data_IF_003289431134
#
_entry.id   IF_003289431134
#
_cell.length_a   1.000
_cell.length_b   1.000
_cell.length_c   1.000
_cell.angle_alpha   90.00
_cell.angle_beta   90.00
_cell.angle_gamma   90.00
#
_symmetry.space_group_name_H-M   'P 1'
#
loop_
_entity.id
_entity.type
_entity.pdbx_description
1 polymer ?
#
# COMPACT_ATOMS: atom_id res chain seq x y z
N UNK A 1 -14.16 -46.56 32.78
CA UNK A 1 -13.52 -44.86 32.92
C UNK A 1 -12.28 -45.47 31.84
N UNK A 2 -11.59 -46.59 32.28
CA UNK A 2 -10.03 -46.89 31.52
C UNK A 2 -9.97 -46.99 29.60
N UNK A 3 -11.40 -47.38 29.28
CA UNK A 3 -11.47 -47.23 27.89
C UNK A 3 -11.77 -46.07 27.00
N UNK A 4 -12.32 -45.00 28.10
CA UNK A 4 -13.04 -43.73 27.51
C UNK A 4 -11.71 -42.66 27.76
N UNK A 5 -10.61 -43.17 28.10
CA UNK A 5 -9.69 -42.25 28.09
C UNK A 5 -8.27 -42.78 27.39
N UNK A 6 -8.50 -44.29 26.94
CA UNK A 6 -8.00 -44.89 25.50
C UNK A 6 -8.34 -43.81 24.41
N UNK A 7 -9.75 -44.12 24.18
CA UNK A 7 -10.14 -43.47 23.13
C UNK A 7 -10.34 -41.99 22.88
N UNK A 8 -10.02 -40.98 24.14
CA UNK A 8 -9.59 -39.48 24.12
C UNK A 8 -8.50 -39.42 23.96
N UNK A 9 -7.13 -40.09 23.59
CA UNK A 9 -5.82 -40.49 24.02
C UNK A 9 -5.74 -40.56 22.47
N UNK A 10 -6.03 -41.44 21.79
CA UNK A 10 -6.31 -41.96 20.82
C UNK A 10 -6.06 -41.09 19.45
N UNK A 11 -7.65 -40.51 19.99
CA UNK A 11 -8.49 -39.43 19.28
C UNK A 11 -7.37 -38.02 18.96
N UNK A 12 -6.86 -37.62 20.03
CA UNK A 12 -5.58 -36.21 20.52
C UNK A 12 -4.45 -36.93 19.65
N UNK A 13 -4.15 -38.52 19.46
CA UNK A 13 -2.77 -38.69 18.61
C UNK A 13 -2.89 -38.89 17.29
N UNK A 14 -4.42 -39.09 17.27
CA UNK A 14 -4.47 -38.84 15.69
C UNK A 14 -4.66 -37.08 15.30
N UNK A 15 -5.40 -36.25 16.11
CA UNK A 15 -5.24 -34.62 15.45
C UNK A 15 -3.67 -34.57 15.40
N UNK A 16 -2.29 -34.79 16.81
CA UNK A 16 -1.30 -34.65 16.65
C UNK A 16 -0.41 -34.59 15.62
N UNK A 17 -0.56 -36.36 15.00
CA UNK A 17 -0.29 -36.63 13.63
C UNK A 17 -0.46 -35.97 12.45
N UNK A 18 -2.35 -35.45 12.33
CA UNK A 18 -2.37 -35.00 11.23
C UNK A 18 -1.52 -33.48 11.10
N UNK A 19 -1.48 -32.81 12.11
CA UNK A 19 -1.22 -31.60 12.59
C UNK A 19 0.26 -31.39 12.48
N UNK A 20 1.02 -32.59 13.09
CA UNK A 20 2.32 -33.03 12.49
C UNK A 20 2.30 -32.92 10.90
N UNK A 21 2.13 -33.78 10.32
CA UNK A 21 2.17 -33.86 8.93
C UNK A 21 1.99 -32.46 7.80
N UNK A 22 0.80 -31.41 8.61
CA UNK A 22 0.70 -30.12 7.72
C UNK A 22 1.96 -29.67 8.24
N UNK A 23 2.23 -29.48 9.07
CA UNK A 23 3.70 -28.58 9.59
C UNK A 23 4.80 -29.12 8.65
N UNK A 24 4.75 -30.59 8.36
CA UNK A 24 6.17 -31.11 7.66
C UNK A 24 6.08 -30.71 6.14
N UNK A 25 4.95 -30.43 5.85
CA UNK A 25 4.47 -30.12 4.45
C UNK A 25 4.26 -28.71 4.33
N UNK A 26 4.13 -27.63 5.31
CA UNK A 26 4.87 -26.25 5.14
C UNK A 26 5.71 -26.17 5.38
N UNK A 27 6.95 -27.07 5.56
CA UNK A 27 8.24 -27.09 6.21
C UNK A 27 9.07 -26.84 4.60
N UNK A 28 8.31 -28.22 4.05
CA UNK A 28 8.78 -28.65 2.49
C UNK A 28 8.26 -27.32 1.87
N UNK A 29 7.00 -26.94 1.97
CA UNK A 29 6.64 -25.88 0.51
C UNK A 29 7.60 -24.63 1.00
N UNK A 30 8.08 -24.27 1.87
CA UNK A 30 8.57 -23.18 2.65
C UNK A 30 10.02 -23.26 1.96
N UNK A 31 10.31 -24.67 2.34
CA UNK A 31 12.08 -24.81 1.85
C UNK A 31 12.06 -24.38 0.05
N UNK A 32 11.28 -25.29 -0.75
CA UNK A 32 10.39 -25.11 -2.12
C UNK A 32 10.95 -23.29 -2.43
N UNK A 33 9.83 -22.46 -1.90
CA UNK A 33 10.13 -21.43 -2.05
C UNK A 33 11.54 -20.45 -1.96
N UNK A 34 12.05 -21.16 -0.42
CA UNK A 34 13.29 -20.24 -0.33
C UNK A 34 14.26 -20.64 -1.54
N UNK A 35 14.81 -22.12 -2.07
CA UNK A 35 15.47 -22.58 -2.98
C UNK A 35 14.98 -21.74 -4.16
N UNK A 36 13.42 -20.98 -4.96
CA UNK A 36 13.37 -20.59 -5.68
C UNK A 36 13.65 -19.03 -5.85
N UNK A 37 13.38 -18.62 -4.61
CA UNK A 37 13.81 -16.96 -4.24
C UNK A 37 15.32 -16.72 -4.45
N UNK A 38 16.19 -18.10 -3.94
CA UNK A 38 17.55 -17.80 -3.98
C UNK A 38 17.72 -18.02 -5.49
N UNK A 39 17.43 -18.82 -6.23
CA UNK A 39 17.70 -19.11 -8.08
C UNK A 39 17.54 -17.49 -8.65
N UNK A 40 16.50 -17.00 -8.19
CA UNK A 40 15.65 -15.65 -8.47
C UNK A 40 16.54 -14.57 -8.44
N UNK A 41 16.64 -14.54 -7.21
CA UNK A 41 18.36 -13.75 -6.93
C UNK A 41 19.40 -13.96 -7.75
N UNK A 42 19.91 -14.91 -7.97
CA UNK A 42 21.38 -15.58 -8.76
C UNK A 42 21.04 -15.13 -10.08
N UNK A 43 20.17 -15.33 -10.80
CA UNK A 43 19.39 -14.60 -12.28
C UNK A 43 20.03 -13.06 -11.88
N UNK A 44 19.24 -12.64 -10.86
CA UNK A 44 19.15 -10.90 -10.81
C UNK A 44 21.14 -10.30 -11.25
N UNK A 45 21.41 -10.55 -9.94
CA UNK A 45 22.99 -10.65 -9.80
C UNK A 45 23.70 -10.95 -11.14
N UNK A 46 23.07 -11.75 -11.71
CA UNK A 46 23.81 -12.19 -12.88
C UNK A 46 23.86 -10.96 -14.43
N UNK A 47 22.24 -10.65 -13.74
CA UNK A 47 21.88 -9.47 -14.94
C UNK A 47 22.61 -8.24 -15.06
N UNK A 48 22.49 -7.81 -13.14
CA UNK A 48 22.72 -6.52 -12.83
C UNK A 48 24.79 -6.38 -13.01
N UNK A 49 25.36 -7.69 -13.14
CA UNK A 49 26.91 -7.74 -13.74
C UNK A 49 26.75 -7.20 -15.09
N UNK A 50 25.95 -8.13 -15.43
CA UNK A 50 26.23 -7.64 -17.62
C UNK A 50 25.78 -6.52 -17.86
N UNK A 51 24.78 -5.83 -17.04
CA UNK A 51 24.66 -4.12 -17.21
C UNK A 51 25.30 -3.30 -16.72
N UNK A 52 26.16 -3.75 -15.58
CA UNK A 52 27.63 -3.00 -15.22
C UNK A 52 28.26 -3.23 -16.20
N UNK A 53 28.69 -4.29 -17.26
CA UNK A 53 29.44 -4.76 -17.84
C UNK A 53 29.32 -3.59 -19.49
N UNK A 54 28.01 -3.82 -19.43
CA UNK A 54 27.29 -2.32 -20.69
C UNK A 54 27.71 -1.36 -20.40
N UNK A 55 27.31 -1.10 -18.97
CA UNK A 55 28.25 0.52 -18.95
C UNK A 55 29.18 1.00 -18.93
N UNK A 56 29.77 0.00 -18.84
CA UNK A 56 31.22 0.05 -18.68
C UNK A 56 31.82 -0.06 -20.18
N UNK A 57 31.69 -0.50 -21.23
CA UNK A 57 31.45 -0.52 -22.55
C UNK A 57 31.46 0.55 -23.19
N UNK A 58 30.03 0.92 -22.45
CA UNK A 58 29.59 2.14 -23.41
C UNK A 58 30.48 3.76 -23.20
N UNK A 59 30.93 3.12 -21.37
CA UNK A 59 31.52 4.23 -21.07
C UNK A 59 32.66 4.86 -22.20
N UNK A 60 33.44 3.35 -22.38
CA UNK A 60 34.71 3.79 -23.32
C UNK A 60 34.36 3.80 -24.56
N UNK A 61 33.32 3.39 -25.32
CA UNK A 61 32.97 3.88 -26.31
C UNK A 61 32.60 5.56 -26.58
N UNK A 62 32.15 6.15 -25.36
CA UNK A 62 31.59 7.61 -25.46
C UNK A 62 32.97 8.39 -25.15
N UNK A 63 33.82 7.74 -24.53
CA UNK A 63 35.47 8.32 -24.33
C UNK A 63 35.88 8.43 -25.70
N UNK A 64 36.23 7.05 -26.26
CA UNK A 64 36.78 7.10 -27.76
C UNK A 64 35.62 8.08 -28.83
N UNK A 65 34.59 8.03 -28.81
CA UNK A 65 34.00 8.98 -29.62
C UNK A 65 34.45 10.39 -29.42
N UNK A 66 34.25 10.74 -28.01
CA UNK A 66 34.61 12.40 -28.00
C UNK A 66 36.41 12.32 -27.92
N UNK A 67 37.14 11.56 -27.94
CA UNK A 67 38.30 12.02 -28.19
C UNK A 67 38.55 12.06 -29.83
N UNK A 68 38.11 11.56 -30.74
CA UNK A 68 38.17 11.26 -32.29
C UNK A 68 37.09 12.48 -32.71
N UNK A 69 36.34 13.43 -32.06
CA UNK A 69 35.73 14.30 -32.57
C UNK A 69 36.49 15.67 -32.13
N UNK A 70 37.33 15.84 -30.95
CA UNK A 70 38.71 16.20 -30.96
C UNK A 70 39.40 16.16 -31.84
N UNK A 71 39.89 15.13 -31.99
CA UNK A 71 40.60 15.22 -33.47
C UNK A 71 40.00 15.47 -34.48
N UNK A 72 39.32 15.40 -35.01
CA UNK A 72 38.81 15.84 -36.36
C UNK A 72 38.22 17.30 -36.03
N UNK A 73 38.27 17.65 -34.85
CA UNK A 73 38.04 19.24 -34.27
C UNK A 73 39.48 20.11 -35.02
N UNK A 74 40.53 19.51 -34.42
CA UNK A 74 41.93 20.09 -35.29
C UNK A 74 41.92 20.20 -36.45
N UNK A 75 41.75 18.69 -36.53
CA UNK A 75 42.18 18.47 -38.50
C UNK A 75 41.26 19.26 -39.10
N UNK A 76 40.16 19.87 -38.82
CA UNK A 76 39.39 20.88 -39.34
C UNK A 76 39.92 21.95 -39.25
N UNK A 77 40.63 22.27 -38.00
CA UNK A 77 41.12 23.66 -37.74
C UNK A 77 41.92 24.15 -39.09
N UNK A 78 43.24 23.23 -38.84
CA UNK A 78 44.05 23.28 -39.62
C UNK A 78 43.77 23.21 -40.91
N UNK A 79 43.10 22.56 -41.61
CA UNK A 79 42.71 22.70 -42.76
C UNK A 79 42.26 24.34 -43.58
N UNK A 80 41.33 24.42 -42.44
CA UNK A 80 40.91 26.04 -42.82
C UNK A 80 42.30 26.52 -42.73
N UNK A 81 43.15 26.48 -41.64
CA UNK A 81 44.25 27.62 -41.95
C UNK A 81 44.76 27.18 -43.13
N UNK A 82 45.05 25.98 -43.53
CA UNK A 82 46.10 26.19 -44.81
C UNK A 82 45.22 26.80 -45.84
N UNK A 83 43.38 26.57 -46.19
CA UNK A 83 42.98 27.37 -47.67
C UNK A 83 43.23 28.58 -47.18
N UNK A 84 42.90 29.16 -45.91
CA UNK A 84 43.75 31.00 -45.65
C UNK A 84 44.54 31.10 -46.39
N UNK A 85 45.77 30.25 -46.18
CA UNK A 85 47.12 30.70 -46.85
C UNK A 85 47.31 30.61 -47.91
N UNK A 86 46.49 29.65 -48.58
CA UNK A 86 46.27 29.49 -49.72
C UNK A 86 45.84 30.53 -50.89
N UNK A 87 44.43 30.95 -50.11
CA UNK A 87 43.96 32.35 -50.72
C UNK A 87 44.49 33.10 -50.65
N UNK A 88 45.82 33.69 -49.96
CA UNK A 88 46.76 34.77 -49.67
C UNK A 88 47.36 34.60 -50.91
N UNK A 89 47.54 33.16 -52.03
CA UNK A 89 48.25 33.33 -52.99
C UNK A 89 47.68 33.54 -54.53
N UNK A 90 47.78 34.19 -55.44
CA UNK A 90 47.56 34.34 -56.62
C UNK A 90 48.26 34.00 -57.82
N UNK A 91 47.38 32.70 -58.35
CA UNK A 91 47.71 31.88 -59.37
C UNK A 91 46.77 31.53 -59.94
N UNK A 92 45.57 32.24 -60.92
CA UNK A 92 45.83 31.76 -62.45
C UNK A 92 45.25 30.67 -62.94
N UNK A 93 44.24 30.53 -63.34
CA UNK A 93 43.42 29.63 -64.86
C UNK A 93 41.98 30.03 -65.02
N UNK A 94 42.01 31.25 -65.68
CA UNK A 94 41.22 31.82 -66.59
C UNK A 94 40.65 30.36 -67.80
N UNK A 95 39.56 30.31 -68.20
CA UNK A 95 38.41 30.19 -68.85
C UNK A 95 38.76 28.41 -69.46
N UNK A 96 37.48 27.91 -69.41
CA UNK A 96 36.85 27.32 -70.97
C UNK A 96 34.92 27.26 -70.74
N UNK A 97 34.83 28.21 -71.34
CA UNK A 97 34.40 27.82 -72.93
C UNK A 97 32.72 27.49 -72.59
N UNK A 98 31.75 27.85 -73.30
CA UNK A 98 30.37 27.93 -73.60
C UNK A 98 29.74 26.33 -73.59
N UNK A 99 29.92 25.24 -73.00
CA UNK A 99 29.28 24.37 -72.84
C UNK A 99 28.51 24.29 -71.32
N UNK A 100 28.77 25.21 -70.60
CA UNK A 100 28.39 25.22 -69.04
C UNK A 100 26.77 25.74 -68.99
N UNK A 101 26.15 25.97 -70.13
CA UNK A 101 24.69 25.74 -69.56
C UNK A 101 23.54 24.91 -69.83
N UNK A 102 23.98 23.75 -70.58
CA UNK A 102 23.28 22.48 -70.29
C UNK A 102 23.64 21.58 -69.10
N UNK A 103 25.15 22.02 -68.67
CA UNK A 103 25.69 21.12 -67.68
C UNK A 103 24.92 21.89 -66.22
N UNK A 104 24.78 22.68 -66.00
CA UNK A 104 24.14 23.52 -65.30
C UNK A 104 22.57 23.27 -64.81
N UNK A 105 22.50 23.18 -65.83
CA UNK A 105 20.86 22.69 -66.16
C UNK A 105 20.83 21.41 -65.29
N UNK A 106 21.56 20.80 -65.77
CA UNK A 106 21.41 19.55 -65.50
C UNK A 106 21.75 18.98 -63.83
N UNK A 107 22.66 19.64 -63.25
CA UNK A 107 23.11 19.95 -61.87
C UNK A 107 21.85 20.39 -60.91
N UNK A 108 21.12 21.79 -61.56
CA UNK A 108 19.59 21.85 -60.83
C UNK A 108 18.97 20.66 -60.54
N UNK A 109 18.49 20.19 -61.79
CA UNK A 109 17.32 19.14 -61.90
C UNK A 109 18.07 18.13 -61.18
N UNK A 110 19.21 17.81 -61.11
CA UNK A 110 20.02 16.71 -59.92
C UNK A 110 19.71 17.20 -58.87
N UNK A 111 19.89 18.45 -58.57
CA UNK A 111 19.64 19.03 -56.90
C UNK A 111 17.98 18.81 -57.03
N UNK A 112 16.86 19.16 -57.33
CA UNK A 112 15.93 19.17 -57.52
C UNK A 112 15.28 17.47 -57.28
N UNK A 113 15.89 16.60 -58.07
CA UNK A 113 15.06 15.33 -57.44
C UNK A 113 15.91 14.97 -56.26
N UNK A 114 17.25 14.81 -55.81
CA UNK A 114 18.09 14.79 -54.40
C UNK A 114 17.29 15.66 -53.41
N UNK A 115 16.89 16.75 -53.67
CA UNK A 115 15.85 17.52 -52.34
C UNK A 115 14.66 16.94 -52.29
N UNK A 116 14.06 16.38 -53.14
CA UNK A 116 12.36 15.90 -53.38
C UNK A 116 12.86 14.22 -52.93
N UNK A 117 13.98 13.39 -52.75
CA UNK A 117 13.97 12.50 -52.08
C UNK A 117 14.01 12.42 -51.12
N UNK A 118 15.21 13.62 -50.40
CA UNK A 118 15.38 14.01 -49.10
C UNK A 118 14.17 14.35 -48.54
N UNK A 119 12.90 15.11 -48.80
CA UNK A 119 11.66 15.44 -48.24
C UNK A 119 10.89 14.18 -48.07
N UNK A 120 11.29 13.03 -49.18
CA UNK A 120 10.09 11.98 -48.70
C UNK A 120 10.70 11.22 -47.78
N UNK A 121 11.95 11.12 -47.58
CA UNK A 121 12.94 10.26 -46.41
C UNK A 121 12.56 10.91 -44.71
N UNK A 122 12.65 12.34 -45.30
CA UNK A 122 12.59 13.02 -44.36
C UNK A 122 10.58 13.43 -43.58
N UNK A 123 9.98 13.03 -44.29
CA UNK A 123 8.50 12.91 -43.65
C UNK A 123 8.03 10.98 -43.70
N UNK A 124 8.92 10.20 -44.17
CA UNK A 124 8.85 8.74 -43.24
C UNK A 124 9.55 8.63 -42.46
N UNK A 125 11.30 9.94 -41.89
CA UNK A 125 11.27 9.29 -40.70
C UNK A 125 10.68 10.06 -39.65
N UNK A 126 9.75 11.38 -40.02
CA UNK A 126 9.23 11.92 -39.08
C UNK A 126 7.68 11.10 -38.86
N UNK A 127 7.26 10.33 -39.69
CA UNK A 127 6.20 9.28 -39.52
C UNK A 127 6.44 8.22 -38.14
N UNK A 128 7.76 7.81 -38.27
CA UNK A 128 8.19 6.86 -37.58
C UNK A 128 8.45 6.88 -36.19
N UNK A 129 8.99 8.35 -36.29
CA UNK A 129 9.42 8.61 -34.64
C UNK A 129 7.90 9.27 -33.99
N UNK A 130 6.49 9.56 -34.89
CA UNK A 130 5.48 9.63 -33.99
C UNK A 130 5.34 8.18 -33.63
N UNK A 131 4.82 7.50 -34.51
CA UNK A 131 5.09 5.81 -34.04
C UNK A 131 5.38 5.25 -32.98
N UNK A 132 7.22 5.71 -32.68
CA UNK A 132 7.77 5.17 -31.42
C UNK A 132 7.28 6.01 -30.26
N UNK A 133 7.16 7.61 -30.49
CA UNK A 133 6.60 8.06 -29.20
C UNK A 133 5.12 7.66 -28.81
N UNK A 134 4.06 7.53 -29.68
CA UNK A 134 2.96 6.70 -29.74
C UNK A 134 3.35 5.28 -28.19
N UNK A 135 4.51 4.51 -28.91
CA UNK A 135 4.59 3.19 -28.36
C UNK A 135 5.29 3.26 -27.22
N UNK A 136 6.75 4.63 -27.04
CA UNK A 136 6.98 4.77 -25.58
C UNK A 136 6.03 5.55 -24.82
N UNK A 137 5.24 6.67 -24.88
CA UNK A 137 4.27 6.32 -24.08
C UNK A 137 3.10 5.18 -23.42
N UNK A 138 2.94 4.56 -24.20
CA UNK A 138 2.01 3.08 -23.73
C UNK A 138 2.78 2.39 -22.91
N UNK A 139 4.36 1.96 -23.60
CA UNK A 139 4.86 1.51 -22.59
C UNK A 139 5.05 2.48 -20.99
N UNK A 140 5.55 3.60 -20.76
CA UNK A 140 5.60 4.34 -19.69
C UNK A 140 4.30 4.35 -18.58
N UNK A 141 3.06 4.34 -19.04
CA UNK A 141 1.77 4.02 -18.59
C UNK A 141 1.48 2.42 -18.24
N UNK A 142 1.91 1.65 -18.87
CA UNK A 142 2.48 0.05 -18.36
C UNK A 142 3.33 -0.25 -17.39
N UNK A 143 4.23 0.87 -17.77
CA UNK A 143 5.80 0.59 -16.65
C UNK A 143 4.84 1.55 -15.39
N UNK A 144 4.72 2.75 -15.70
CA UNK A 144 3.72 3.59 -14.41
C UNK A 144 2.51 2.75 -13.49
N UNK A 145 2.01 1.80 -14.41
CA UNK A 145 1.08 0.91 -13.73
C UNK A 145 1.23 -0.48 -12.92
N UNK A 146 2.34 -1.33 -13.30
CA UNK A 146 3.19 -1.61 -12.88
C UNK A 146 3.76 -1.96 -11.62
N UNK A 147 4.60 -0.44 -11.43
CA UNK A 147 4.80 0.02 -10.37
C UNK A 147 3.98 0.55 -9.34
N UNK A 148 3.21 1.28 -9.61
CA UNK A 148 2.43 1.41 -8.42
C UNK A 148 1.61 -0.12 -8.07
N UNK A 149 0.89 -1.46 -8.36
CA UNK A 149 0.93 -2.53 -8.34
C UNK A 149 2.01 -3.09 -7.25
N UNK A 150 2.91 -3.04 -7.79
CA UNK A 150 4.20 -3.71 -6.89
C UNK A 150 4.22 -2.89 -5.79
N UNK A 151 3.64 -1.68 -5.44
CA UNK A 151 4.05 -0.88 -4.28
C UNK A 151 2.50 -1.12 -3.64
N UNK A 152 1.91 -1.21 -4.17
CA UNK A 152 -0.04 -1.70 -3.59
C UNK A 152 0.69 -3.30 -2.62
N UNK A 153 1.09 -4.32 -3.28
CA UNK A 153 1.39 -5.92 -3.17
C UNK A 153 2.23 -5.86 -1.93
N UNK A 154 3.79 -4.86 -2.01
CA UNK A 154 4.12 -4.54 -1.04
C UNK A 154 3.72 -3.70 -0.01
N UNK A 155 2.81 -2.67 0.23
CA UNK A 155 2.45 -2.23 1.30
C UNK A 155 1.79 -3.33 1.87
N UNK A 156 0.75 -3.96 1.16
CA UNK A 156 -0.05 -5.12 1.94
C UNK A 156 0.65 -5.85 2.42
N UNK A 157 1.47 -6.66 2.16
CA UNK A 157 2.92 -7.48 2.34
C UNK A 157 3.31 -7.24 4.05
N UNK A 158 3.55 -5.88 4.28
CA UNK A 158 3.86 -5.01 5.16
C UNK A 158 2.95 -5.46 6.38
N UNK A 159 1.90 -5.18 5.93
CA UNK A 159 0.99 -4.85 6.99
C UNK A 159 0.27 -6.47 7.54
N UNK A 160 0.62 -7.24 6.31
CA UNK A 160 0.10 -8.93 6.67
C UNK A 160 1.31 -9.11 8.09
N UNK A 161 2.54 -8.71 7.31
CA UNK A 161 3.86 -9.53 8.48
C UNK A 161 3.47 -8.34 9.25
N UNK A 162 3.14 -7.45 9.90
CA UNK A 162 2.77 -6.72 11.33
C UNK A 162 1.65 -7.50 12.21
N UNK A 163 0.78 -7.64 11.13
CA UNK A 163 -0.45 -8.11 11.68
C UNK A 163 -0.36 -9.55 12.55
N UNK A 164 0.46 -10.73 11.25
CA UNK A 164 1.37 -11.57 11.63
C UNK A 164 2.32 -12.08 12.97
N UNK A 165 2.69 -10.74 13.31
CA UNK A 165 3.60 -10.85 14.78
C UNK A 165 3.06 -10.31 15.68
N UNK A 166 1.84 -9.55 15.67
CA UNK A 166 0.87 -9.26 16.72
C UNK A 166 -0.28 -10.40 17.09
N UNK A 167 -0.30 -11.27 15.92
CA UNK A 167 -1.23 -12.12 16.54
C UNK A 167 -0.21 -13.42 17.09
N UNK A 168 0.61 -13.62 16.62
CA UNK A 168 1.75 -14.61 17.28
C UNK A 168 2.15 -14.00 18.47
N UNK A 169 2.09 -12.82 18.65
CA UNK A 169 2.73 -12.39 20.24
C UNK A 169 1.17 -12.82 21.24
N UNK A 170 -0.07 -11.98 20.50
CA UNK A 170 -1.44 -12.89 21.28
C UNK A 170 -1.51 -13.61 21.98
N UNK A 171 -0.52 -14.93 20.46
CA UNK A 171 -0.99 -16.34 20.79
C UNK A 171 0.05 -16.92 21.78
N UNK A 172 1.08 -16.43 21.93
CA UNK A 172 1.87 -16.83 22.49
C UNK A 172 1.78 -16.20 24.52
N UNK A 173 1.00 -15.52 24.61
CA UNK A 173 0.55 -14.76 25.81
C UNK A 173 -0.81 -16.05 26.41
N UNK A 174 -1.83 -15.80 25.50
CA UNK A 174 -2.45 -16.89 25.96
C UNK A 174 -2.08 -18.54 25.87
N UNK A 175 -0.91 -19.18 25.58
CA UNK A 175 -0.30 -19.96 25.46
C UNK A 175 0.24 -20.01 26.75
N UNK A 176 0.80 -18.93 27.56
CA UNK A 176 1.73 -18.61 28.61
C UNK A 176 0.61 -18.81 29.95
N UNK A 177 -1.06 -18.13 29.67
CA UNK A 177 -1.71 -18.16 30.71
C UNK A 177 -2.16 -19.70 30.79
N UNK A 178 -2.72 -20.38 29.57
CA UNK A 178 -3.33 -21.47 29.90
C UNK A 178 -1.67 -22.70 30.39
N UNK A 179 -0.55 -22.77 30.34
CA UNK A 179 0.42 -23.22 30.60
C UNK A 179 0.00 -23.15 32.76
N UNK A 180 -0.16 -21.69 32.86
CA UNK A 180 -0.37 -21.20 33.85
C UNK A 180 -1.49 -21.46 34.44
N UNK A 181 -2.50 -22.09 34.32
CA UNK A 181 -3.73 -22.63 35.06
C UNK A 181 -3.75 -23.86 34.64
N UNK A 182 -3.02 -24.41 34.11
CA UNK A 182 -2.68 -26.26 33.19
C UNK A 182 -1.81 -26.53 35.13
N UNK A 183 -0.89 -25.69 35.20
CA UNK A 183 -0.17 -25.51 36.49
C UNK A 183 -0.52 -25.47 37.68
N UNK A 184 -2.12 -24.69 37.83
CA UNK A 184 -2.23 -24.56 38.77
C UNK A 184 -3.71 -25.62 39.05
N UNK A 185 -4.19 -25.78 38.03
CA UNK A 185 -5.09 -27.14 37.87
C UNK A 185 -4.25 -28.38 38.27
N UNK A 186 -3.45 -29.03 38.07
CA UNK A 186 -2.32 -29.93 38.89
C UNK A 186 -1.97 -29.75 40.13
N UNK A 187 -1.42 -28.53 40.57
CA UNK A 187 -1.12 -28.30 41.93
C UNK A 187 -2.47 -28.75 42.82
N UNK A 188 -3.70 -28.45 42.38
CA UNK A 188 -5.13 -28.63 42.86
C UNK A 188 -5.36 -29.67 43.21
N UNK A 189 -5.19 -30.75 41.73
CA UNK A 189 -5.48 -32.13 42.08
C UNK A 189 -4.46 -32.55 42.62
N UNK A 190 -3.26 -32.06 43.16
CA UNK A 190 -2.53 -32.76 43.97
C UNK A 190 -2.90 -32.58 45.27
N UNK A 191 -3.25 -31.54 46.10
CA UNK A 191 -3.51 -31.00 46.86
C UNK A 191 -4.80 -32.29 47.31
N UNK A 192 -6.32 -32.14 46.46
CA UNK A 192 -6.74 -33.05 46.64
C UNK A 192 -6.50 -34.66 46.73
N UNK A 193 -5.76 -35.26 45.86
CA UNK A 193 -5.17 -36.25 46.55
C UNK A 193 -4.50 -36.82 47.77
N UNK A 194 -3.86 -35.76 48.01
CA UNK A 194 -3.26 -35.84 49.22
C UNK A 194 -4.16 -35.35 50.93
N UNK A 195 -5.06 -35.21 50.39
CA UNK A 195 -6.44 -34.55 51.41
C UNK A 195 -6.68 -36.29 51.19
N UNK A 196 -7.50 -36.60 50.52
CA UNK A 196 -8.06 -38.09 50.31
C UNK A 196 -7.37 -39.21 50.98
N UNK A 197 -5.77 -39.12 50.51
CA UNK A 197 -5.10 -40.25 51.41
C UNK A 197 -4.95 -39.62 53.04
N UNK A 198 -4.68 -38.45 53.44
CA UNK A 198 -5.09 -38.13 54.79
C UNK A 198 -5.56 -38.59 55.39
N UNK A 199 -7.09 -38.44 54.95
CA UNK A 199 -8.45 -38.78 54.98
C UNK A 199 -8.45 -40.28 55.28
N UNK A 200 -8.13 -41.20 54.56
CA UNK A 200 -8.22 -42.65 54.32
C UNK A 200 -7.05 -43.16 55.56
N UNK A 201 -6.20 -42.46 56.37
CA UNK A 201 -5.32 -42.98 57.12
C UNK A 201 -5.70 -43.18 58.30
N UNK A 202 -5.78 -43.92 59.06
CA UNK A 202 -6.24 -44.86 60.39
C UNK A 202 -5.07 -43.77 61.46
N UNK A 203 -4.52 -43.21 61.40
CA UNK A 203 -3.27 -42.93 62.51
C UNK A 203 -3.36 -41.11 62.12
N UNK A 204 -4.16 -39.95 62.82
CA UNK A 204 -4.12 -39.14 62.41
C UNK A 204 -3.26 -38.42 63.96
N UNK A 205 -1.86 -37.65 63.20
CA UNK A 205 -0.96 -36.55 64.27
C UNK A 205 -1.44 -35.19 63.37
N UNK A 206 -0.89 -34.22 64.57
CA UNK A 206 -1.63 -33.13 64.45
C UNK A 206 -0.91 -32.39 63.22
N UNK A 207 0.49 -32.59 62.96
CA UNK A 207 1.30 -32.57 61.54
C UNK A 207 0.70 -33.03 60.41
N UNK A 208 -0.38 -33.79 60.24
CA UNK A 208 -1.29 -34.02 59.04
C UNK A 208 -2.58 -33.39 59.28
N UNK A 209 -2.78 -33.16 60.44
CA UNK A 209 -4.11 -32.21 60.55
C UNK A 209 -4.23 -30.71 59.69
N UNK A 210 -2.75 -30.22 60.04
CA UNK A 210 -1.97 -29.07 59.97
C UNK A 210 -2.45 -28.95 58.17
N UNK A 211 -1.21 -30.06 57.67
CA UNK A 211 -1.11 -30.07 56.35
C UNK A 211 -2.74 -30.62 55.34
N UNK A 212 -3.37 -30.97 56.26
CA UNK A 212 -4.69 -31.06 55.32
C UNK A 212 -5.80 -29.98 55.23
N UNK A 213 -5.30 -29.16 56.87
CA UNK A 213 -5.95 -27.74 56.48
C UNK A 213 -5.58 -26.73 55.68
N UNK A 214 -4.31 -26.67 55.22
CA UNK A 214 -3.36 -25.97 54.06
C UNK A 214 -3.79 -26.43 52.84
N UNK A 215 -3.90 -27.92 52.67
CA UNK A 215 -4.60 -28.26 51.01
C UNK A 215 -6.11 -27.58 51.05
N UNK A 216 -6.87 -27.83 52.22
CA UNK A 216 -8.35 -27.40 52.12
C UNK A 216 -8.61 -26.56 51.85
N UNK A 217 -7.31 -25.06 52.16
CA UNK A 217 -6.96 -23.66 52.30
C UNK A 217 -7.23 -23.48 50.85
N UNK A 218 -6.25 -24.23 50.36
CA UNK A 218 -5.51 -24.14 48.83
C UNK A 218 -6.71 -23.87 48.02
N UNK A 219 -7.66 -25.64 48.05
CA UNK A 219 -8.51 -25.24 47.30
C UNK A 219 -9.49 -24.85 47.44
N UNK A 220 -9.99 -24.01 48.65
CA UNK A 220 -10.73 -23.01 48.47
C UNK A 220 -10.34 -22.04 48.10
N UNK A 221 -9.36 -21.02 48.07
CA UNK A 221 -8.55 -20.26 46.95
C UNK A 221 -9.01 -20.46 45.89
N UNK A 222 -8.50 -21.21 45.05
CA UNK A 222 -8.63 -22.43 43.69
C UNK A 222 -10.16 -22.12 43.36
N UNK A 223 -10.99 -22.72 44.08
CA UNK A 223 -12.65 -22.51 43.36
C UNK A 223 -12.93 -21.26 43.49
N UNK A 224 -12.49 -20.04 44.48
CA UNK A 224 -12.76 -18.99 44.80
C UNK A 224 -12.35 -18.26 43.02
N UNK A 225 -11.29 -18.59 42.99
CA UNK A 225 -10.52 -17.99 41.59
C UNK A 225 -11.46 -18.63 40.00
N UNK A 226 -11.77 -20.10 40.57
CA UNK A 226 -13.00 -20.61 39.15
C UNK A 226 -14.18 -19.76 39.04
N UNK A 227 -15.02 -19.29 40.15
CA UNK A 227 -15.71 -18.95 40.23
C UNK A 227 -15.52 -17.35 39.70
N UNK A 228 -14.65 -16.56 40.01
CA UNK A 228 -14.69 -15.20 39.63
C UNK A 228 -14.23 -15.13 38.04
N UNK A 229 -13.80 -15.94 37.65
CA UNK A 229 -13.05 -16.00 36.37
C UNK A 229 -14.09 -16.44 35.84
N UNK A 230 -15.37 -17.27 35.94
CA UNK A 230 -16.45 -18.07 35.11
C UNK A 230 -17.59 -16.62 35.66
N UNK A 231 -17.59 -15.76 36.28
CA UNK A 231 -18.27 -14.60 36.46
C UNK A 231 -17.99 -13.45 35.29
N UNK A 232 -16.72 -13.40 35.25
CA UNK A 232 -16.27 -12.47 34.54
C UNK A 232 -16.65 -13.14 33.05
N UNK A 233 -16.31 -14.08 32.40
CA UNK A 233 -16.90 -14.22 31.37
C UNK A 233 -18.00 -14.18 30.91
N UNK A 234 -18.62 -14.53 32.26
CA UNK A 234 -20.56 -14.26 31.62
C UNK A 234 -20.35 -13.18 31.73
N UNK A 235 -19.77 -12.27 32.23
CA UNK A 235 -19.63 -10.53 31.81
C UNK A 235 -19.62 -9.69 30.42
N UNK A 236 -18.31 -10.97 30.07
CA UNK A 236 -17.87 -10.61 28.84
C UNK A 236 -18.42 -9.58 27.41
N UNK A 237 -20.11 -10.47 27.61
CA UNK A 237 -21.03 -9.89 26.52
C UNK A 237 -21.23 -8.60 27.04
N UNK A 238 -21.22 -7.97 27.76
CA UNK A 238 -21.98 -6.46 28.43
C UNK A 238 -20.54 -5.70 28.82
N UNK A 239 -19.61 -5.98 28.76
CA UNK A 239 -18.29 -5.47 28.98
C UNK A 239 -17.85 -5.31 27.34
N UNK A 240 -18.18 -5.87 26.57
CA UNK A 240 -18.04 -6.13 25.18
C UNK A 240 -18.56 -4.65 24.97
N UNK A 241 -20.02 -4.55 24.75
CA UNK A 241 -21.33 -4.08 24.45
C UNK A 241 -20.94 -2.22 25.14
N UNK A 242 -20.64 -2.68 26.40
CA UNK A 242 -20.39 -0.82 27.46
C UNK A 242 -19.13 -0.63 26.35
N UNK A 243 -18.04 -1.35 26.02
CA UNK A 243 -16.88 -1.04 25.04
C UNK A 243 -16.76 0.15 24.35
N UNK A 244 -17.70 -0.69 23.29
CA UNK A 244 -18.17 0.21 22.42
C UNK A 244 -19.37 1.25 21.88
N UNK A 245 -20.50 1.20 23.56
CA UNK A 245 -20.84 2.05 23.59
C UNK A 245 -20.34 3.63 24.10
N UNK A 246 -20.02 3.30 25.22
CA UNK A 246 -19.55 4.15 26.66
C UNK A 246 -18.39 5.34 25.19
N UNK A 247 -17.52 5.29 24.07
CA UNK A 247 -17.11 5.60 23.34
C UNK A 247 -18.02 6.35 22.26
N UNK A 248 -19.11 5.95 22.09
CA UNK A 248 -20.25 6.27 21.05
C UNK A 248 -20.83 7.30 21.68
N UNK A 249 -21.36 7.32 22.75
CA UNK A 249 -21.86 7.92 23.68
C UNK A 249 -21.32 8.79 24.09
N UNK A 250 -19.93 9.06 24.72
CA UNK A 250 -19.06 10.20 24.56
C UNK A 250 -18.62 10.93 23.36
N UNK A 251 -18.83 10.53 22.24
CA UNK A 251 -18.55 11.20 21.42
C UNK A 251 -19.72 12.26 20.84
N UNK A 252 -21.04 11.10 21.03
CA UNK A 252 -22.25 12.00 20.61
C UNK A 252 -22.47 13.38 21.83
N UNK A 253 -22.16 13.35 23.08
CA UNK A 253 -22.19 13.93 23.93
C UNK A 253 -21.41 15.41 23.99
N UNK A 254 -20.42 14.70 23.47
CA UNK A 254 -18.72 15.93 22.89
C UNK A 254 -19.40 16.88 21.81
N UNK A 255 -19.99 16.34 20.56
CA UNK A 255 -20.90 17.05 19.57
C UNK A 255 -21.95 17.62 19.67
N UNK A 256 -22.84 17.42 20.60
CA UNK A 256 -23.95 17.55 21.17
C UNK A 256 -23.50 19.08 22.05
N UNK A 257 -22.20 19.22 22.68
CA UNK A 257 -21.65 20.14 23.21
C UNK A 257 -21.03 21.25 22.60
N UNK A 258 -20.98 20.61 21.23
CA UNK A 258 -20.34 21.53 20.45
C UNK A 258 -21.59 22.20 19.54
N UNK A 259 -22.60 21.72 19.53
CA UNK A 259 -23.86 22.23 19.06
C UNK A 259 -24.06 23.25 19.83
N UNK A 260 -24.40 23.02 21.30
CA UNK A 260 -24.88 23.88 22.31
C UNK A 260 -24.26 25.07 22.57
N UNK A 261 -22.59 25.18 22.31
CA UNK A 261 -21.51 26.07 22.30
C UNK A 261 -21.91 26.84 21.01
N UNK A 262 -22.30 26.48 19.88
CA UNK A 262 -23.01 27.20 18.46
C UNK A 262 -24.39 28.00 18.40
N UNK A 263 -25.23 27.35 19.26
CA UNK A 263 -26.48 27.93 19.75
C UNK A 263 -26.39 29.36 20.45
N UNK A 264 -26.52 30.63 19.83
CA UNK A 264 -26.66 31.63 20.70
C UNK A 264 -27.67 31.44 21.45
N UNK A 265 -27.12 31.08 23.29
CA UNK A 265 -28.52 31.73 23.66
C UNK A 265 -28.50 33.50 23.43
N UNK A 266 -29.80 33.63 22.76
CA UNK A 266 -30.12 35.31 22.88
C UNK A 266 -30.45 35.90 23.90
N UNK A 267 -29.92 36.06 24.92
CA UNK A 267 -29.71 36.40 26.25
C UNK A 267 -28.68 36.06 26.77
N UNK A 268 -27.43 37.08 26.83
CA UNK A 268 -26.49 37.72 27.32
C UNK A 268 -25.59 38.50 26.43
N UNK A 269 -25.92 39.69 25.53
CA UNK A 269 -25.37 40.84 24.78
C UNK A 269 -24.38 41.31 26.04
N UNK A 270 -23.42 41.05 26.02
CA UNK A 270 -22.00 41.40 26.37
C UNK A 270 -21.91 41.78 24.90
N UNK A 271 -22.17 43.52 25.01
CA UNK A 271 -20.85 44.44 24.33
C UNK A 271 -19.42 44.02 23.81
N UNK A 272 -19.41 43.89 22.24
CA UNK A 272 -18.15 44.35 21.70
C UNK A 272 -18.65 44.36 20.52
N UNK A 273 -18.61 45.89 19.89
CA UNK A 273 -18.49 46.62 18.32
C UNK A 273 -17.59 45.81 17.77
N UNK A 274 -17.65 45.26 16.82
CA UNK A 274 -16.80 45.09 15.50
C UNK A 274 -17.11 44.14 14.44
N UNK A 275 -18.09 44.78 13.23
CA UNK A 275 -18.08 44.62 11.57
C UNK A 275 -19.57 45.56 11.59
N UNK A 276 -19.41 46.40 10.98
CA UNK A 276 -20.72 46.81 10.67
C UNK A 276 -21.11 46.48 9.04
N UNK A 277 -22.08 45.78 9.26
CA UNK A 277 -22.64 45.87 7.75
C UNK A 277 -23.54 46.85 7.74
N UNK A 278 -23.82 46.89 6.37
CA UNK A 278 -24.61 48.42 6.07
C UNK A 278 -26.01 47.79 6.41
N UNK A 279 -27.12 49.06 6.98
CA UNK A 279 -28.57 48.18 6.76
C UNK A 279 -29.12 48.32 5.87
N UNK A 280 -28.78 48.01 4.51
CA UNK A 280 -29.01 47.75 3.23
C UNK A 280 -28.60 46.82 2.88
N UNK A 281 -27.17 45.79 3.14
CA UNK A 281 -26.99 45.02 2.76
C UNK A 281 -27.76 43.77 3.82
N UNK A 282 -28.10 44.08 5.30
CA UNK A 282 -28.74 43.18 6.13
C UNK A 282 -30.23 42.77 5.32
N UNK A 283 -31.02 43.81 4.40
CA UNK A 283 -32.11 43.42 4.30
C UNK A 283 -32.14 42.73 2.63
N UNK A 284 -31.30 42.81 2.12
CA UNK A 284 -30.89 42.45 0.93
C UNK A 284 -30.70 40.40 1.04
N UNK A 285 -30.15 40.37 2.12
CA UNK A 285 -29.78 39.03 2.63
C UNK A 285 -30.50 38.45 2.49
N UNK A 286 -31.79 39.48 3.63
CA UNK A 286 -33.18 38.99 4.08
C UNK A 286 -33.85 38.61 3.45
N UNK A 287 -34.60 39.10 2.57
CA UNK A 287 -35.03 38.94 0.81
C UNK A 287 -34.74 37.38 0.36
N UNK A 288 -33.58 37.61 0.26
CA UNK A 288 -32.99 36.30 -0.30
C UNK A 288 -33.09 34.94 0.45
N UNK A 289 -32.84 35.12 1.51
CA UNK A 289 -32.92 34.24 2.53
C UNK A 289 -34.44 33.74 2.62
N UNK A 290 -35.71 35.03 2.49
CA UNK A 290 -37.25 34.29 2.41
C UNK A 290 -37.06 33.75 1.17
N UNK A 291 -36.58 34.29 -0.20
CA UNK A 291 -37.46 33.81 -1.59
C UNK A 291 -36.81 32.50 -1.30
N UNK A 292 -35.76 32.31 -0.82
CA UNK A 292 -35.27 30.76 -1.01
C UNK A 292 -36.05 30.11 -0.09
N UNK A 293 -36.60 30.21 0.80
CA UNK A 293 -37.53 29.82 1.49
C UNK A 293 -38.76 29.50 0.93
N UNK A 294 -39.31 30.43 0.35
CA UNK A 294 -40.67 30.30 -0.63
C UNK A 294 -40.43 29.07 -1.83
N UNK A 295 -39.54 29.39 -2.10
CA UNK A 295 -39.15 28.23 -3.47
C UNK A 295 -38.88 26.84 -2.93
N UNK A 296 -38.02 26.64 -1.64
CA UNK A 296 -38.67 25.64 -1.25
C UNK A 296 -40.05 25.28 -0.78
N UNK A 297 -40.46 25.66 0.29
CA UNK A 297 -41.93 25.82 -0.22
C UNK A 297 -43.09 25.14 -1.31
N UNK A 298 -42.92 26.04 -2.36
CA UNK A 298 -43.27 25.66 -3.67
C UNK A 298 -43.69 24.29 -4.07
N UNK A 299 -44.55 23.36 -3.74
CA UNK A 299 -45.05 22.43 -4.47
C UNK A 299 -44.22 21.80 -5.73
N UNK A 300 -44.60 23.06 -6.69
CA UNK A 300 -44.56 22.13 -8.15
C UNK A 300 -43.03 22.99 -8.38
N UNK A 301 -42.34 23.70 -7.78
CA UNK A 301 -41.01 23.42 -8.27
C UNK A 301 -40.22 22.18 -7.67
N UNK A 302 -40.86 21.61 -6.27
CA UNK A 302 -40.04 20.16 -6.10
C UNK A 302 -40.36 19.40 -6.95
N UNK A 303 -41.65 19.19 -7.37
CA UNK A 303 -42.08 18.47 -8.08
C UNK A 303 -41.41 18.26 -9.33
N UNK A 304 -41.09 19.34 -9.83
CA UNK A 304 -40.21 19.92 -11.17
C UNK A 304 -38.79 18.96 -11.19
N UNK A 305 -38.18 19.61 -10.02
CA UNK A 305 -36.56 19.21 -9.25
C UNK A 305 -36.61 18.06 -9.06
N UNK A 306 -37.69 17.04 -8.67
CA UNK A 306 -37.87 15.32 -8.52
C UNK A 306 -37.85 14.73 -10.25
N UNK A 307 -38.57 15.24 -11.15
CA UNK A 307 -38.71 15.03 -11.95
C UNK A 307 -37.44 14.92 -13.14
N UNK A 308 -36.61 16.45 -12.92
CA UNK A 308 -35.17 16.90 -13.70
C UNK A 308 -34.34 15.41 -12.68
N UNK A 309 -34.40 15.06 -11.66
CA UNK A 309 -33.27 14.29 -11.12
C UNK A 309 -33.76 12.80 -11.38
N UNK A 310 -34.75 12.39 -11.52
CA UNK A 310 -35.27 11.06 -12.26
C UNK A 310 -34.97 10.76 -13.62
N UNK A 311 -35.02 11.90 -14.31
CA UNK A 311 -34.80 11.76 -16.40
C UNK A 311 -33.69 11.60 -16.58
N UNK A 312 -32.32 11.96 -14.92
CA UNK A 312 -30.61 12.01 -15.83
C UNK A 312 -29.98 10.82 -15.33
N UNK A 313 -31.01 9.00 -15.51
CA UNK A 313 -29.83 8.37 -15.50
C UNK A 313 -31.00 7.73 -16.48
N UNK A 314 -30.26 6.58 -17.58
CA UNK A 314 -29.76 5.77 -17.90
C UNK A 314 -28.62 6.44 -19.22
N UNK A 315 -27.32 6.19 -18.84
CA UNK A 315 -25.87 6.70 -20.01
C UNK A 315 -25.83 5.28 -20.21
N UNK A 316 -26.09 4.32 -21.81
CA UNK A 316 -26.00 3.84 -22.52
C UNK A 316 -25.06 2.69 -21.98
N UNK A 317 -24.55 1.56 -21.65
CA UNK A 317 -23.78 0.51 -21.82
C UNK A 317 -23.91 0.32 -23.88
N UNK A 318 -22.52 0.63 -24.46
CA UNK A 318 -22.54 -0.18 -25.65
C UNK A 318 -21.55 -1.69 -25.85
N UNK A 319 -22.28 -2.44 -25.62
CA UNK A 319 -21.40 -3.45 -26.66
C UNK A 319 -21.51 -3.74 -27.92
N UNK A 320 -20.08 -3.89 -28.09
CA UNK A 320 -19.65 -4.53 -29.85
C UNK A 320 -18.33 -4.71 -29.90
#
# INVERSE_FOLDING_TARGET
MFYISLQELEKLNQVLETEKSRFEDLVQELRLEQEKIKRELQVTVHSLKGVGEEKQELCSLTQNLQKTMEELSVEKQKAIAILEASRQQPQAADNITENARPSVHGDLQQIENKMQKLLEEKLQAESRMKENEERFRLLEEERAFYVSESQALQNSLAELTVEKEHTEKELKLQLKVQMDLEKKLHEAEEALRRLEAGLNSTILNQDREEKMRADVSHLKKFFEECIRNAEIEAMKPAIMKNSVYVPRAATRRIKSCRFHQQRPTFSHLRHSHSFLMSPGEAADIQSLKEAARNLTRDKHFRETLFQIITQKEPSQGHDK
#
